data_IF_147945953139
#
_entry.id   IF_147945953139
#
_cell.length_a   1.000
_cell.length_b   1.000
_cell.length_c   1.000
_cell.angle_alpha   90.00
_cell.angle_beta   90.00
_cell.angle_gamma   90.00
#
_symmetry.space_group_name_H-M   'P 1'
#
loop_
_entity.id
_entity.type
_entity.pdbx_description
1 polymer ?
#
# COMPACT_ATOMS: atom_id res chain seq x y z
N UNK A 1 14.73 16.99 29.92
CA UNK A 1 15.32 16.51 28.05
C UNK A 1 14.32 16.20 27.34
N UNK A 2 13.76 17.08 26.69
CA UNK A 2 12.63 16.89 25.80
C UNK A 2 12.66 15.78 24.97
N UNK A 3 12.29 14.59 24.89
CA UNK A 3 12.14 13.78 23.92
C UNK A 3 11.98 14.43 22.62
N UNK A 4 12.42 13.80 21.61
CA UNK A 4 12.09 14.47 20.01
C UNK A 4 10.79 13.74 19.58
N UNK A 5 9.87 14.37 19.20
CA UNK A 5 8.21 13.76 19.29
C UNK A 5 8.46 13.32 17.71
N UNK A 6 9.57 13.89 17.15
CA UNK A 6 9.80 13.33 15.10
C UNK A 6 10.56 13.28 15.06
N UNK A 7 11.18 12.51 13.73
CA UNK A 7 12.60 12.57 12.93
C UNK A 7 12.91 13.64 12.38
N UNK A 8 12.30 14.79 12.79
CA UNK A 8 12.61 15.81 11.88
C UNK A 8 14.07 16.28 12.84
N UNK A 9 14.42 16.04 13.31
CA UNK A 9 16.01 17.03 14.25
C UNK A 9 16.62 15.86 14.06
N UNK A 10 16.87 14.66 13.73
CA UNK A 10 17.25 13.15 14.14
C UNK A 10 18.29 12.82 12.80
N UNK A 11 19.21 12.58 12.92
CA UNK A 11 20.40 12.48 12.13
C UNK A 11 19.91 11.13 11.28
N UNK A 12 20.03 11.29 9.76
CA UNK A 12 19.88 10.34 8.87
C UNK A 12 20.53 9.64 9.05
N UNK A 13 21.83 9.64 8.93
CA UNK A 13 22.77 8.28 9.44
C UNK A 13 22.70 7.49 10.85
N UNK A 14 21.92 8.15 12.05
CA UNK A 14 21.35 7.65 13.00
C UNK A 14 20.38 6.59 12.64
N UNK A 15 19.07 7.39 11.47
CA UNK A 15 18.11 6.29 11.62
C UNK A 15 18.59 5.28 10.90
N UNK A 16 19.68 5.72 9.73
CA UNK A 16 19.64 3.93 8.91
C UNK A 16 20.12 3.03 9.72
N UNK A 17 21.14 3.62 10.68
CA UNK A 17 22.12 2.68 11.97
C UNK A 17 21.04 1.74 12.65
N UNK A 18 19.99 2.44 12.99
CA UNK A 18 18.99 1.96 13.84
C UNK A 18 18.12 0.43 13.33
N UNK A 19 17.61 1.62 12.08
CA UNK A 19 17.03 0.77 11.24
C UNK A 19 17.55 -0.44 10.51
N UNK A 20 18.93 -0.42 9.86
CA UNK A 20 19.94 -1.89 9.73
C UNK A 20 20.27 -2.08 11.22
N UNK A 21 20.49 -2.07 12.29
CA UNK A 21 20.34 -3.05 13.58
C UNK A 21 19.28 -4.00 14.31
N UNK A 22 18.14 -3.14 14.02
CA UNK A 22 16.82 -3.92 14.11
C UNK A 22 16.48 -4.91 13.09
N UNK A 23 15.90 -4.41 11.58
CA UNK A 23 15.99 -5.26 11.15
C UNK A 23 16.88 -6.06 9.67
N UNK A 24 18.13 -5.23 9.77
CA UNK A 24 18.63 -5.43 8.38
C UNK A 24 18.84 -4.53 7.37
N UNK A 25 19.20 -4.85 6.30
CA UNK A 25 18.96 -3.88 5.09
C UNK A 25 17.52 -3.98 4.39
N UNK A 26 17.28 -2.70 4.11
CA UNK A 26 15.82 -2.29 3.42
C UNK A 26 16.19 -1.60 2.24
N UNK A 27 14.98 -1.63 1.28
CA UNK A 27 14.84 -1.32 -0.26
C UNK A 27 14.84 0.55 0.08
N UNK A 28 14.40 0.80 1.15
CA UNK A 28 14.27 2.07 1.53
C UNK A 28 13.97 2.88 2.41
N UNK A 29 14.26 3.92 2.84
CA UNK A 29 13.74 4.55 3.65
C UNK A 29 14.27 6.25 3.47
N UNK A 30 12.90 6.94 3.84
CA UNK A 30 12.59 8.26 3.12
C UNK A 30 11.62 8.78 4.31
N UNK A 31 12.73 9.70 5.20
CA UNK A 31 11.67 11.32 5.74
C UNK A 31 10.89 11.77 4.87
N UNK A 32 9.05 11.61 6.23
CA UNK A 32 8.19 12.67 5.40
C UNK A 32 8.64 13.90 6.36
N UNK A 33 7.52 14.87 5.29
CA UNK A 33 7.54 16.37 5.76
C UNK A 33 6.09 16.04 7.07
N UNK A 34 6.24 15.11 7.31
CA UNK A 34 5.16 14.98 8.65
C UNK A 34 6.30 14.88 9.83
N UNK A 35 7.45 14.49 9.30
CA UNK A 35 8.31 14.10 10.73
C UNK A 35 8.53 12.81 10.84
N UNK A 36 7.65 11.63 10.36
CA UNK A 36 7.40 10.33 10.03
C UNK A 36 8.52 9.80 9.01
N UNK A 37 9.06 8.42 9.50
CA UNK A 37 9.37 7.50 8.06
C UNK A 37 8.37 6.40 7.44
N UNK A 38 8.90 6.45 5.98
CA UNK A 38 8.45 5.94 5.42
C UNK A 38 9.17 4.52 4.99
N UNK A 39 9.26 3.10 5.19
CA UNK A 39 10.17 2.51 5.13
C UNK A 39 9.43 1.42 4.17
N UNK A 40 10.67 1.02 3.17
CA UNK A 40 9.82 -0.02 2.20
C UNK A 40 10.75 -0.96 2.63
N UNK A 41 10.15 -1.84 2.54
CA UNK A 41 10.87 -3.23 3.04
C UNK A 41 11.02 -4.27 2.29
N UNK A 42 12.50 -5.14 2.39
CA UNK A 42 12.65 -6.06 1.23
C UNK A 42 11.93 -7.49 1.75
N UNK A 43 11.66 -7.50 2.67
CA UNK A 43 10.50 -9.08 3.32
C UNK A 43 9.37 -9.03 4.00
N UNK A 44 8.77 -10.07 4.08
CA UNK A 44 7.19 -9.89 5.15
C UNK A 44 7.98 -9.90 6.25
N UNK A 45 9.13 -10.92 6.81
CA UNK A 45 9.68 -10.82 8.28
C UNK A 45 10.23 -9.05 8.61
N UNK A 46 10.57 -9.07 8.05
CA UNK A 46 11.03 -7.41 8.03
C UNK A 46 9.95 -6.42 8.82
N UNK A 47 8.60 -6.78 8.02
CA UNK A 47 7.39 -6.23 8.21
C UNK A 47 6.51 -6.44 9.62
N UNK A 48 6.76 -7.77 9.70
CA UNK A 48 6.05 -8.35 11.13
C UNK A 48 7.24 -8.19 12.59
N UNK A 49 8.48 -7.47 11.98
CA UNK A 49 9.45 -7.14 13.06
C UNK A 49 8.78 -5.91 13.39
N UNK A 50 8.93 -4.81 12.60
CA UNK A 50 8.33 -3.58 12.54
C UNK A 50 7.15 -3.48 12.96
N UNK A 51 6.06 -4.00 12.39
CA UNK A 51 4.81 -3.98 13.17
C UNK A 51 4.46 -4.00 14.87
N UNK A 52 5.57 -4.83 15.44
CA UNK A 52 5.73 -4.68 16.82
C UNK A 52 6.76 -4.03 17.27
N UNK A 53 7.32 -2.91 16.81
CA UNK A 53 8.48 -1.89 17.48
C UNK A 53 7.52 -0.75 17.94
N UNK A 54 7.82 -0.69 18.81
CA UNK A 54 7.19 0.43 20.17
C UNK A 54 8.52 1.62 20.00
N UNK A 55 9.51 1.16 19.93
CA UNK A 55 11.11 2.38 20.69
C UNK A 55 12.22 2.28 19.38
N UNK A 56 12.50 2.97 18.57
CA UNK A 56 13.62 3.38 18.13
C UNK A 56 14.47 3.70 18.86
N UNK A 57 15.93 3.66 19.13
CA UNK A 57 16.90 4.21 19.93
C UNK A 57 16.10 4.83 21.27
N UNK A 58 16.10 6.00 21.82
CA UNK A 58 15.34 6.91 22.67
C UNK A 58 14.45 7.40 22.64
N UNK A 59 14.11 6.53 21.48
CA UNK A 59 12.39 7.70 20.72
C UNK A 59 11.46 6.62 21.11
N UNK A 60 9.74 6.50 21.30
CA UNK A 60 8.64 6.10 21.26
C UNK A 60 8.21 6.34 19.90
N UNK A 61 8.01 5.17 19.12
CA UNK A 61 7.26 4.88 17.75
C UNK A 61 6.26 4.51 17.84
N UNK A 62 4.99 4.47 16.70
CA UNK A 62 4.09 3.42 16.26
C UNK A 62 4.51 3.26 14.83
N UNK A 63 3.97 2.25 14.52
CA UNK A 63 4.27 1.45 13.14
C UNK A 63 2.76 1.36 12.50
N UNK A 64 2.66 1.85 11.96
CA UNK A 64 1.69 1.43 10.58
C UNK A 64 1.78 1.19 8.96
N UNK A 65 0.74 0.38 8.69
CA UNK A 65 1.21 -0.19 7.40
C UNK A 65 0.81 1.10 6.12
N UNK A 66 1.22 1.51 5.28
CA UNK A 66 0.86 2.99 4.71
C UNK A 66 -0.18 1.98 3.64
N UNK A 67 -1.43 3.05 4.33
CA UNK A 67 -3.04 2.75 3.53
C UNK A 67 -2.33 2.65 2.13
N UNK A 68 -2.09 3.43 1.05
CA UNK A 68 -2.01 3.23 -0.22
C UNK A 68 -0.87 2.59 -0.80
N UNK A 69 -0.15 2.34 -0.37
CA UNK A 69 1.64 2.37 -1.19
C UNK A 69 1.54 1.00 -1.27
N UNK A 70 1.03 -0.34 -0.28
CA UNK A 70 0.97 -1.74 -0.73
C UNK A 70 -0.03 -2.18 -1.68
N UNK A 71 -0.65 -1.16 -2.64
CA UNK A 71 -1.84 -1.24 -3.75
C UNK A 71 -1.13 -0.98 -4.97
N UNK A 72 -1.41 -1.44 -6.06
CA UNK A 72 -1.84 -0.61 -7.38
C UNK A 72 -3.32 -0.24 -7.65
N UNK A 73 -3.37 0.18 -8.93
CA UNK A 73 -5.02 0.25 -9.12
C UNK A 73 -4.45 -0.24 -11.00
N UNK A 74 -5.63 -0.53 -11.55
CA UNK A 74 -5.67 -0.89 -13.15
C UNK A 74 -7.42 -0.80 -13.81
N UNK A 75 -6.95 0.00 -14.42
CA UNK A 75 -8.57 -0.25 -15.11
C UNK A 75 -8.52 -1.20 -16.34
N UNK A 76 -9.59 -1.76 -16.26
CA UNK A 76 -9.72 -3.05 -17.74
C UNK A 76 -11.18 -2.67 -18.24
N UNK A 77 -11.26 -3.21 -19.09
CA UNK A 77 -12.34 -3.11 -20.07
C UNK A 77 -12.66 -4.14 -21.06
N UNK A 78 -13.75 -4.54 -20.81
CA UNK A 78 -14.03 -5.72 -21.30
C UNK A 78 -15.65 -6.17 -21.24
N UNK A 79 -16.62 -6.11 -22.23
CA UNK A 79 -18.13 -5.94 -22.18
C UNK A 79 -18.66 -7.41 -21.64
N UNK A 80 -18.13 -8.50 -21.71
CA UNK A 80 -18.57 -9.39 -20.75
C UNK A 80 -18.80 -9.25 -19.28
N UNK A 81 -17.86 -8.35 -18.85
CA UNK A 81 -17.95 -7.76 -17.31
C UNK A 81 -18.86 -6.72 -16.91
N UNK A 82 -19.90 -6.11 -18.18
CA UNK A 82 -20.92 -5.29 -17.80
C UNK A 82 -22.01 -6.31 -16.86
N UNK A 83 -21.80 -7.55 -16.81
CA UNK A 83 -23.51 -8.75 -15.95
C UNK A 83 -22.83 -9.26 -15.01
N UNK A 84 -21.41 -8.62 -14.54
CA UNK A 84 -20.85 -9.72 -13.28
C UNK A 84 -20.73 -8.13 -12.02
N UNK A 85 -20.75 -9.05 -11.16
CA UNK A 85 -20.41 -7.87 -10.19
C UNK A 85 -19.23 -7.93 -9.30
N UNK A 86 -19.17 -6.97 -8.46
CA UNK A 86 -17.38 -6.38 -8.53
C UNK A 86 -17.25 -7.40 -7.37
N UNK A 87 -18.02 -8.36 -6.36
CA UNK A 87 -17.85 -9.08 -5.81
C UNK A 87 -17.59 -10.58 -6.12
N UNK A 88 -18.18 -10.62 -7.50
CA UNK A 88 -17.81 -11.80 -8.54
C UNK A 88 -16.39 -11.87 -9.21
N UNK A 89 -15.95 -10.28 -9.72
CA UNK A 89 -14.40 -10.20 -10.19
C UNK A 89 -13.19 -10.36 -8.84
N UNK A 90 -13.70 -9.89 -7.72
CA UNK A 90 -12.71 -9.75 -6.38
C UNK A 90 -12.55 -11.39 -6.42
N UNK A 91 -13.70 -12.35 -6.33
CA UNK A 91 -13.67 -13.88 -6.17
C UNK A 91 -12.61 -14.52 -7.46
N UNK A 92 -13.09 -14.19 -8.56
CA UNK A 92 -12.21 -14.92 -9.61
C UNK A 92 -10.84 -14.52 -10.05
N UNK A 93 -10.49 -13.39 -9.54
CA UNK A 93 -9.21 -12.37 -10.09
C UNK A 93 -8.30 -12.87 -8.52
N UNK A 94 -8.77 -13.18 -7.28
CA UNK A 94 -8.15 -13.34 -6.50
C UNK A 94 -6.83 -13.96 -6.22
N UNK A 95 -6.84 -14.60 -7.17
CA UNK A 95 -4.85 -15.44 -7.20
C UNK A 95 -4.55 -14.32 -8.61
N UNK A 96 -4.93 -13.34 -8.85
CA UNK A 96 -3.99 -12.02 -9.43
C UNK A 96 -4.06 -11.26 -8.65
N UNK A 97 -4.24 -11.37 -7.52
CA UNK A 97 -3.72 -10.61 -6.15
C UNK A 97 -5.29 -9.22 -6.26
N UNK A 98 -6.04 -9.36 -7.07
CA UNK A 98 -7.07 -8.76 -7.00
C UNK A 98 -7.62 -8.43 -5.48
N UNK A 99 -8.11 -7.47 -4.77
CA UNK A 99 -8.18 -7.61 -3.59
C UNK A 99 -9.72 -6.54 -3.53
N UNK A 100 -10.25 -5.33 -4.67
CA UNK A 100 -11.22 -4.77 -4.59
C UNK A 100 -11.54 -4.49 -6.12
N UNK A 101 -12.70 -4.77 -6.46
CA UNK A 101 -13.08 -3.61 -7.69
C UNK A 101 -14.24 -2.65 -7.58
N UNK A 102 -14.31 -1.72 -8.51
CA UNK A 102 -15.24 -0.49 -8.37
C UNK A 102 -15.81 -0.16 -10.12
N UNK A 103 -16.76 -0.59 -10.15
CA UNK A 103 -17.35 0.10 -11.65
C UNK A 103 -17.41 1.02 -11.45
N UNK A 104 -16.89 1.90 -12.79
CA UNK A 104 -17.31 3.14 -13.40
C UNK A 104 -18.52 2.83 -14.07
N UNK A 105 -19.29 4.30 -13.64
CA UNK A 105 -20.24 4.52 -13.74
C UNK A 105 -20.23 5.86 -14.81
N UNK A 106 -20.95 6.01 -15.68
CA UNK A 106 -21.09 7.04 -16.72
C UNK A 106 -22.87 7.49 -15.94
N UNK A 107 -22.74 9.22 -15.86
CA UNK A 107 -24.08 9.82 -15.61
C UNK A 107 -24.61 10.21 -17.07
N UNK A 108 -25.74 10.00 -17.28
CA UNK A 108 -26.86 10.64 -18.30
C UNK A 108 -28.08 10.70 -18.06
N UNK A 109 -28.59 11.86 -18.18
CA UNK A 109 -29.74 12.46 -17.72
C UNK A 109 -30.17 12.14 -16.47
N UNK A 110 -29.32 12.66 -15.45
CA UNK A 110 -29.31 12.47 -14.04
C UNK A 110 -29.04 10.91 -13.55
N UNK A 111 -29.00 9.92 -14.26
CA UNK A 111 -28.90 8.51 -14.40
C UNK A 111 -27.42 7.95 -14.08
N UNK A 112 -27.22 7.04 -13.34
CA UNK A 112 -25.60 6.41 -13.31
C UNK A 112 -26.26 5.23 -13.79
N UNK A 113 -25.44 5.18 -15.25
CA UNK A 113 -25.87 4.04 -16.10
C UNK A 113 -23.99 3.30 -15.70
N UNK A 114 -24.09 1.78 -15.44
CA UNK A 114 -22.91 0.96 -15.68
C UNK A 114 -21.91 0.76 -16.99
N UNK A 115 -20.79 1.03 -16.94
CA UNK A 115 -19.91 0.91 -17.90
C UNK A 115 -19.17 -0.86 -18.03
N UNK A 116 -18.54 -0.99 -19.03
CA UNK A 116 -17.71 -2.42 -19.11
C UNK A 116 -16.14 -1.69 -18.56
N UNK A 117 -16.10 -1.09 -17.92
CA UNK A 117 -14.97 -0.64 -17.08
C UNK A 117 -15.05 -0.34 -15.60
N UNK A 118 -14.16 -1.67 -15.36
CA UNK A 118 -13.98 -1.59 -13.95
C UNK A 118 -12.85 -0.91 -13.50
N UNK A 119 -12.35 -0.85 -12.09
CA UNK A 119 -11.19 -0.30 -11.37
C UNK A 119 -10.84 -1.48 -10.64
N UNK A 120 -9.52 -1.95 -10.68
CA UNK A 120 -9.45 -3.38 -10.02
C UNK A 120 -8.30 -2.59 -9.12
N UNK A 121 -8.30 -2.91 -7.37
CA UNK A 121 -7.44 -3.22 -6.93
C UNK A 121 -6.07 -4.30 -6.59
N UNK A 122 -4.86 -4.20 -6.79
CA UNK A 122 -4.59 -5.37 -6.39
C UNK A 122 -3.27 -4.69 -5.30
N UNK A 123 -3.48 -6.08 -4.19
CA UNK A 123 -2.38 -6.26 -3.07
C UNK A 123 -0.98 -6.11 -3.51
N UNK A 124 -0.64 -5.34 -4.31
CA UNK A 124 0.86 -5.58 -4.95
C UNK A 124 1.13 -4.00 -5.11
N UNK A 125 2.36 -3.95 -4.59
CA UNK A 125 2.84 -2.52 -5.16
C UNK A 125 3.58 -2.13 -6.35
N UNK A 126 3.23 -3.03 -7.20
CA UNK A 126 3.59 -3.14 -9.05
C UNK A 126 2.15 -3.41 -9.47
N UNK A 127 1.84 -2.61 -10.43
CA UNK A 127 0.69 -3.03 -11.37
C UNK A 127 0.91 -4.12 -12.07
N UNK A 128 0.49 -5.07 -11.97
CA UNK A 128 0.29 -5.97 -13.37
C UNK A 128 0.31 -5.80 -14.79
N UNK A 129 1.24 -6.12 -15.49
CA UNK A 129 1.07 -6.04 -17.37
C UNK A 129 0.03 -6.68 -18.03
N UNK A 130 -0.46 -7.81 -17.31
CA UNK A 130 -1.72 -8.30 -18.05
C UNK A 130 -1.82 -9.25 -16.62
N UNK A 131 -3.44 -9.74 -16.74
CA UNK A 131 -4.57 -10.19 -15.83
C UNK A 131 -4.79 -11.75 -16.99
N UNK A 132 -4.94 -12.72 -15.86
CA UNK A 132 -5.79 -13.80 -16.51
C UNK A 132 -6.86 -14.41 -15.55
N UNK A 133 -7.91 -14.86 -16.12
CA UNK A 133 -9.02 -15.48 -15.64
C UNK A 133 -9.08 -16.81 -16.24
#
# INVERSE_FOLDING_TARGET
MSTADTFHEISPFLVHRLILSFIGEVKNIKKLKSGDLLIEVSNPNQAKSLSRLTELGDLKVSVSVHRNLNFSRGVISERGLKKHTESELIQELSEQKVCAARRIHIKRDGKLIPTQHVVLTFSTTELPKSIKA
#
